data_IF_107885089508
#
_entry.id   IF_107885089508
#
_cell.length_a   1.000
_cell.length_b   1.000
_cell.length_c   1.000
_cell.angle_alpha   90.00
_cell.angle_beta   90.00
_cell.angle_gamma   90.00
#
_symmetry.space_group_name_H-M   'P 1'
#
loop_
_entity.id
_entity.type
_entity.pdbx_description
1 polymer ?
#
# COMPACT_ATOMS: atom_id res chain seq x y z
N UNK A 1 19.02 17.22 7.36
CA UNK A 1 17.74 17.81 8.21
C UNK A 1 16.59 17.04 7.14
N UNK A 2 16.03 15.73 7.25
CA UNK A 2 15.30 14.97 6.37
C UNK A 2 13.77 16.09 6.99
N UNK A 3 13.17 16.21 5.81
CA UNK A 3 12.26 16.40 5.87
C UNK A 3 10.50 15.91 5.93
N UNK A 4 10.20 16.41 7.04
CA UNK A 4 8.68 15.53 7.49
C UNK A 4 7.34 14.88 6.37
N UNK A 5 7.99 15.30 5.63
CA UNK A 5 7.11 15.25 4.80
C UNK A 5 6.48 13.91 3.28
N UNK A 6 6.63 12.73 3.73
CA UNK A 6 6.69 12.23 2.86
C UNK A 6 5.38 10.87 2.94
N UNK A 7 4.65 11.31 4.53
CA UNK A 7 3.61 10.59 4.78
C UNK A 7 1.91 11.09 4.35
N UNK A 8 2.36 12.46 3.22
CA UNK A 8 1.17 13.02 2.93
C UNK A 8 0.98 12.30 1.69
N UNK A 9 2.25 11.70 1.02
CA UNK A 9 1.68 11.04 -0.64
C UNK A 9 0.36 9.94 -0.86
N UNK A 10 0.11 8.89 0.10
CA UNK A 10 -1.12 7.82 -0.04
C UNK A 10 -1.72 7.99 -0.03
N UNK A 11 -2.99 7.43 -0.62
CA UNK A 11 -4.47 8.12 -0.40
C UNK A 11 -4.58 6.67 0.65
N UNK A 12 -6.07 7.22 1.08
CA UNK A 12 -6.07 6.81 2.06
C UNK A 12 -6.87 5.18 1.44
N UNK A 13 -7.33 5.20 -0.01
CA UNK A 13 -7.22 3.52 -0.48
C UNK A 13 -5.79 2.74 -0.17
N UNK A 14 -4.90 3.44 -0.53
CA UNK A 14 -3.44 3.13 -0.83
C UNK A 14 -3.05 2.56 0.66
N UNK A 15 -3.40 2.82 2.00
CA UNK A 15 -3.34 2.60 2.94
C UNK A 15 -4.24 1.33 3.64
N UNK A 16 -5.68 1.57 2.75
CA UNK A 16 -6.40 0.23 3.02
C UNK A 16 -5.58 -0.98 2.59
N UNK A 17 -5.55 -0.54 1.19
CA UNK A 17 -4.79 -1.83 0.38
C UNK A 17 -2.95 -2.66 0.97
N UNK A 18 -2.83 -1.41 1.40
CA UNK A 18 -1.72 -2.33 2.34
C UNK A 18 -2.45 -2.78 3.81
N UNK A 19 -3.25 -2.17 4.57
CA UNK A 19 -3.46 -3.10 5.38
C UNK A 19 -4.30 -4.62 5.13
N UNK A 20 -4.73 -4.59 4.10
CA UNK A 20 -5.41 -5.75 3.59
C UNK A 20 -4.37 -6.55 3.51
N UNK A 21 -3.42 -5.92 2.83
CA UNK A 21 -2.15 -6.86 2.48
C UNK A 21 -1.47 -7.43 3.51
N UNK A 22 -1.55 -6.41 4.26
CA UNK A 22 -1.17 -6.97 5.72
C UNK A 22 -1.21 -8.11 6.48
N UNK A 23 -2.90 -8.46 6.44
CA UNK A 23 -3.56 -9.46 6.83
C UNK A 23 -3.39 -11.20 5.94
N UNK A 24 -2.28 -10.83 5.19
CA UNK A 24 -1.66 -12.12 4.14
C UNK A 24 -2.57 -12.40 3.36
N UNK A 25 -3.84 -11.40 2.88
CA UNK A 25 -4.76 -11.74 2.03
C UNK A 25 -4.56 -11.74 0.70
N UNK A 26 -5.14 -13.05 0.05
CA UNK A 26 -4.22 -12.84 -1.58
C UNK A 26 -5.12 -11.59 -2.51
N UNK A 27 -4.64 -11.30 -3.24
CA UNK A 27 -4.64 -9.97 -4.13
C UNK A 27 -6.41 -9.59 -4.55
N UNK A 28 -6.62 -10.94 -4.92
CA UNK A 28 -8.46 -10.67 -5.35
C UNK A 28 -9.16 -10.95 -4.52
N UNK A 29 -8.81 -11.06 -3.38
CA UNK A 29 -9.78 -10.61 -1.55
C UNK A 29 -9.27 -9.40 -1.40
N UNK A 30 -8.52 -9.05 -1.48
CA UNK A 30 -7.84 -7.40 -1.54
C UNK A 30 -8.72 -6.25 -2.38
N UNK A 31 -8.43 -6.85 -3.50
CA UNK A 31 -9.54 -6.32 -4.33
C UNK A 31 -11.30 -5.96 -4.58
N UNK A 32 -11.65 -7.38 -3.89
CA UNK A 32 -13.21 -7.32 -3.57
C UNK A 32 -13.30 -6.61 -2.35
N UNK A 33 -12.36 -6.24 -1.59
CA UNK A 33 -12.41 -5.94 -0.15
C UNK A 33 -12.37 -4.24 0.00
N UNK A 34 -11.65 -3.67 -1.22
CA UNK A 34 -11.41 -2.52 -1.31
C UNK A 34 -12.53 -1.72 -2.79
N UNK A 35 -13.36 -2.64 -2.62
CA UNK A 35 -14.42 -2.27 -3.84
C UNK A 35 -13.67 -1.96 -5.23
N UNK A 36 -12.30 -2.99 -5.70
CA UNK A 36 -11.88 -2.38 -7.03
C UNK A 36 -11.56 -3.93 -7.75
N UNK A 37 -11.02 -3.51 -9.15
CA UNK A 37 -11.09 -4.63 -9.61
C UNK A 37 -9.17 -5.25 -9.17
N UNK A 38 -9.48 -5.85 -9.70
CA UNK A 38 -7.53 -6.78 -9.04
C UNK A 38 -6.51 -6.21 -10.65
N UNK A 39 -6.83 -5.62 -11.10
CA UNK A 39 -6.08 -4.88 -12.07
C UNK A 39 -5.74 -3.21 -11.41
N UNK A 40 -7.06 -2.47 -11.14
CA UNK A 40 -6.99 -1.40 -10.19
C UNK A 40 -5.88 -1.81 -9.03
N UNK A 41 -5.93 -2.71 -8.24
CA UNK A 41 -5.40 -2.73 -7.01
C UNK A 41 -3.48 -2.70 -7.43
N UNK A 42 -3.58 -3.83 -8.43
CA UNK A 42 -2.29 -3.89 -8.80
C UNK A 42 -1.58 -2.61 -9.30
N UNK A 43 -1.83 -1.72 -10.30
CA UNK A 43 -1.63 -0.79 -10.40
C UNK A 43 -1.02 0.38 -8.98
N UNK A 44 -2.30 0.65 -8.42
CA UNK A 44 -2.00 1.17 -7.25
C UNK A 44 -0.81 0.67 -6.07
N UNK A 45 -0.73 -0.52 -6.06
CA UNK A 45 0.48 -1.60 -5.68
C UNK A 45 1.55 -0.64 -6.23
N UNK A 46 1.84 -0.73 -7.61
CA UNK A 46 2.83 -0.41 -8.12
C UNK A 46 3.27 1.37 -8.01
N UNK A 47 2.44 1.71 -8.18
CA UNK A 47 2.37 3.38 -7.95
C UNK A 47 2.50 3.68 -6.39
N UNK A 48 2.39 3.21 -5.27
CA UNK A 48 2.63 2.94 -3.55
C UNK A 48 4.24 2.64 -4.03
N UNK A 49 4.91 1.53 -4.42
CA UNK A 49 5.97 0.93 -4.52
C UNK A 49 7.40 1.81 -4.95
N UNK A 50 6.60 2.06 -6.19
CA UNK A 50 7.28 3.65 -6.74
C UNK A 50 7.69 4.99 -6.34
N UNK A 51 6.98 5.40 -5.85
CA UNK A 51 6.28 6.47 -4.79
C UNK A 51 7.44 6.09 -2.93
N UNK A 52 7.10 5.17 -2.42
CA UNK A 52 8.12 4.53 -1.41
C UNK A 52 9.53 4.19 -2.08
N UNK A 53 9.99 3.97 -3.01
CA UNK A 53 11.33 3.41 -3.53
C UNK A 53 11.59 2.17 -2.94
N UNK A 54 10.38 1.26 -2.94
CA UNK A 54 10.28 -0.26 -2.50
C UNK A 54 9.95 -1.19 -3.97
N UNK A 55 10.76 -1.77 -4.20
CA UNK A 55 10.57 -3.41 -5.10
C UNK A 55 9.06 -3.94 -4.99
N UNK A 56 8.66 -4.32 -3.60
CA UNK A 56 7.67 -5.13 -3.72
C UNK A 56 6.75 -4.69 -2.67
N UNK A 57 5.52 -5.34 -2.44
CA UNK A 57 4.47 -5.18 -2.16
C UNK A 57 4.28 -5.71 -0.91
N UNK A 58 5.33 -6.55 -0.52
CA UNK A 58 6.20 -6.52 1.16
C UNK A 58 6.40 -5.90 1.77
N UNK A 59 7.56 -5.38 0.69
CA UNK A 59 8.12 -4.13 1.58
C UNK A 59 7.69 -2.86 1.91
N UNK A 60 6.52 -2.42 0.50
CA UNK A 60 5.34 -1.20 1.25
C UNK A 60 5.07 -1.75 2.58
N UNK A 61 4.32 -2.77 2.79
CA UNK A 61 3.51 -3.01 3.96
C UNK A 61 4.47 -2.94 5.24
N UNK A 62 5.69 -3.28 4.98
CA UNK A 62 7.00 -3.00 5.92
C UNK A 62 6.88 -1.59 6.27
N UNK A 63 7.39 -1.08 5.04
CA UNK A 63 7.23 0.42 5.45
C UNK A 63 6.03 0.90 6.22
N UNK A 64 5.21 0.81 6.08
CA UNK A 64 3.74 1.36 6.18
C UNK A 64 3.43 0.72 8.12
N UNK A 65 4.00 -0.69 7.86
CA UNK A 65 3.95 -0.94 9.83
C UNK A 65 4.98 -0.10 10.89
N UNK A 66 5.92 0.28 9.89
CA UNK A 66 7.15 1.19 11.06
C UNK A 66 6.79 2.33 10.82
N UNK A 67 5.22 2.97 10.21
CA UNK A 67 5.06 4.46 10.60
C UNK A 67 4.17 4.20 11.32
N UNK A 68 3.43 3.11 11.80
CA UNK A 68 2.08 3.16 12.78
C UNK A 68 0.61 3.22 11.39
N UNK A 69 1.13 3.01 10.46
CA UNK A 69 -0.33 3.40 9.17
C UNK A 69 -1.01 2.17 8.96
N UNK A 70 -0.65 0.90 9.45
CA UNK A 70 -1.37 -0.31 9.59
C UNK A 70 -2.34 -0.17 10.62
#
# INVERSE_FOLDING_TARGET
MVAPQQVDDLTDDDVTILRLLAQGLPLQLVARRAGMSSRTVRRRIRAVCDRLGVGTSIEAVVWAAKRGLL
#
